data_IF_542787127665
#
_entry.id   IF_542787127665
#
_cell.length_a   1.000
_cell.length_b   1.000
_cell.length_c   1.000
_cell.angle_alpha   90.00
_cell.angle_beta   90.00
_cell.angle_gamma   90.00
#
_symmetry.space_group_name_H-M   'P 1'
#
loop_
_entity.id
_entity.type
_entity.pdbx_description
1 polymer ?
#
# COMPACT_ATOMS: atom_id res chain seq x y z
N UNK A 1 -0.14 7.24 -13.33
CA UNK A 1 -0.28 7.24 -12.43
C UNK A 1 -0.55 5.52 -11.74
N UNK A 2 -1.42 4.77 -12.07
CA UNK A 2 -1.11 3.29 -11.93
C UNK A 2 -0.22 2.42 -11.93
N UNK A 3 0.64 2.41 -12.93
CA UNK A 3 1.59 1.45 -12.97
C UNK A 3 2.84 2.61 -12.29
N UNK A 4 2.82 4.01 -12.45
CA UNK A 4 3.53 4.54 -10.98
C UNK A 4 2.88 4.60 -9.46
N UNK A 5 2.16 3.63 -8.96
CA UNK A 5 1.88 3.71 -7.50
C UNK A 5 2.20 2.14 -7.91
N UNK A 6 2.07 1.45 -8.55
CA UNK A 6 2.70 0.08 -8.75
C UNK A 6 3.86 -0.21 -8.39
N UNK A 7 4.97 0.66 -9.12
CA UNK A 7 6.03 0.42 -8.94
C UNK A 7 6.86 1.15 -7.60
N UNK A 8 5.93 2.06 -7.10
CA UNK A 8 6.17 2.82 -5.64
C UNK A 8 6.04 1.82 -4.92
N UNK A 9 5.05 0.88 -4.91
CA UNK A 9 4.65 -0.22 -3.61
C UNK A 9 5.32 -1.56 -3.99
N UNK A 10 6.48 -1.78 -5.52
CA UNK A 10 7.49 -2.91 -5.28
C UNK A 10 8.70 -2.28 -5.18
N UNK A 11 8.85 -0.99 -5.04
CA UNK A 11 10.38 -0.70 -4.36
C UNK A 11 10.15 -0.52 -2.76
N UNK A 12 9.03 -0.05 -2.51
CA UNK A 12 8.94 -0.33 -1.02
C UNK A 12 8.99 -1.83 -0.38
N UNK A 13 8.54 -3.09 -1.36
CA UNK A 13 8.78 -3.90 -0.50
C UNK A 13 10.25 -4.80 -0.43
N UNK A 14 11.29 -4.00 -1.18
CA UNK A 14 12.57 -4.55 -1.30
C UNK A 14 13.84 -4.49 -0.20
N UNK A 15 12.74 -3.48 1.20
CA UNK A 15 13.87 -3.32 2.19
C UNK A 15 13.52 -3.94 3.33
N UNK A 16 12.13 -4.59 3.47
CA UNK A 16 11.14 -5.17 4.23
C UNK A 16 11.96 -7.00 4.35
N UNK A 17 13.31 -6.97 5.08
CA UNK A 17 13.67 -8.64 4.87
C UNK A 17 13.34 -9.57 6.49
N UNK A 18 13.05 -10.29 5.24
CA UNK A 18 11.91 -11.72 6.08
C UNK A 18 13.40 -12.56 7.15
N UNK A 19 13.43 -13.00 8.23
CA UNK A 19 12.40 -13.45 8.77
C UNK A 19 12.15 -12.53 10.44
N UNK A 20 13.05 -11.76 10.41
CA UNK A 20 13.23 -11.00 11.62
C UNK A 20 13.24 -9.05 11.60
N UNK A 21 12.80 -8.85 10.15
CA UNK A 21 12.90 -8.16 9.93
C UNK A 21 13.76 -6.61 10.42
N UNK A 22 14.65 -7.26 10.46
CA UNK A 22 15.65 -6.35 11.22
C UNK A 22 16.39 -6.38 12.44
N UNK A 23 15.19 -7.12 13.42
CA UNK A 23 15.65 -7.51 14.80
C UNK A 23 16.63 -7.94 14.89
N UNK A 24 17.13 -7.52 15.89
CA UNK A 24 18.57 -8.36 16.19
C UNK A 24 18.88 -8.11 17.44
N UNK A 25 19.65 -8.93 18.54
CA UNK A 25 20.54 -8.58 19.89
C UNK A 25 21.43 -7.33 19.88
N UNK A 26 21.51 -6.57 18.89
CA UNK A 26 22.41 -5.84 18.95
C UNK A 26 21.63 -4.57 18.51
N UNK A 27 20.23 -4.67 18.48
CA UNK A 27 19.07 -3.47 18.60
C UNK A 27 18.39 -4.22 16.96
N UNK A 28 17.79 -2.52 16.79
CA UNK A 28 16.50 -2.70 15.45
C UNK A 28 17.03 -1.93 14.38
N UNK A 29 17.18 -2.38 13.09
CA UNK A 29 16.76 -1.93 11.80
C UNK A 29 16.11 -2.17 10.95
N UNK A 30 16.13 -1.79 9.32
CA UNK A 30 14.70 -2.28 8.73
C UNK A 30 13.20 -1.63 9.21
N UNK A 31 12.38 -2.68 9.16
CA UNK A 31 11.28 -2.47 9.53
C UNK A 31 11.57 -2.75 11.09
N UNK A 32 11.89 -3.43 12.10
CA UNK A 32 12.40 -2.83 13.32
C UNK A 32 12.18 -1.53 13.37
N UNK A 33 13.57 -1.09 12.55
CA UNK A 33 13.84 0.65 13.54
C UNK A 33 12.79 1.42 13.10
N UNK A 34 11.99 1.06 11.83
CA UNK A 34 11.21 1.80 11.37
C UNK A 34 9.83 2.13 12.18
N UNK A 35 9.38 0.76 13.22
CA UNK A 35 8.68 0.73 14.26
C UNK A 35 9.22 1.51 14.87
N UNK A 36 9.74 1.30 15.97
CA UNK A 36 10.84 1.86 16.97
C UNK A 36 10.80 3.72 16.25
N UNK A 37 11.31 4.00 15.24
CA UNK A 37 11.19 5.35 14.80
C UNK A 37 9.72 6.03 15.41
N UNK A 38 8.77 5.16 15.14
CA UNK A 38 7.42 5.79 15.45
C UNK A 38 6.79 5.36 16.80
N UNK A 39 7.86 5.20 17.12
CA UNK A 39 7.19 4.53 18.50
C UNK A 39 8.00 6.30 19.20
N UNK A 40 9.32 6.43 18.95
CA UNK A 40 10.29 7.26 19.63
C UNK A 40 9.44 8.73 19.03
N UNK A 41 9.36 8.92 18.19
CA UNK A 41 9.03 10.36 17.26
C UNK A 41 7.10 10.20 16.70
N UNK A 42 6.62 9.85 17.83
CA UNK A 42 5.23 9.49 17.75
C UNK A 42 4.39 11.04 17.20
N UNK A 43 3.95 10.59 16.07
CA UNK A 43 3.18 11.73 15.20
C UNK A 43 1.66 11.85 16.11
N UNK A 44 0.99 10.66 16.69
CA UNK A 44 -0.35 10.92 17.88
C UNK A 44 0.17 10.04 18.83
N UNK A 45 -0.49 10.41 20.01
CA UNK A 45 -0.27 9.19 20.83
C UNK A 45 -0.83 7.74 20.54
N UNK A 46 -1.99 7.24 20.32
CA UNK A 46 -2.93 6.34 19.58
C UNK A 46 -2.14 5.50 19.05
N UNK A 47 -1.38 6.23 17.88
CA UNK A 47 -0.61 5.22 16.78
C UNK A 47 0.23 4.66 17.24
N UNK A 48 1.16 5.49 18.08
CA UNK A 48 2.71 5.09 18.64
C UNK A 48 1.97 4.10 19.84
N UNK A 49 1.16 4.04 20.61
CA UNK A 49 0.49 2.67 21.60
C UNK A 49 0.36 1.67 20.70
N UNK A 50 -0.55 1.65 19.46
CA UNK A 50 -0.82 0.60 18.73
C UNK A 50 0.72 0.06 18.12
N UNK A 51 2.03 0.78 17.73
CA UNK A 51 3.13 0.35 17.64
C UNK A 51 4.02 -0.42 19.02
N UNK A 52 3.55 0.33 20.37
CA UNK A 52 4.43 -0.32 20.96
C UNK A 52 3.62 -1.65 21.54
N UNK A 53 2.82 -1.66 21.49
CA UNK A 53 1.48 -2.80 22.16
C UNK A 53 0.98 -4.10 21.20
N UNK A 54 1.18 -3.54 20.28
CA UNK A 54 0.47 -4.31 19.34
C UNK A 54 1.64 -4.97 18.11
N UNK A 55 2.61 -3.89 17.19
CA UNK A 55 3.13 -3.69 16.34
C UNK A 55 4.78 -4.74 16.72
N UNK A 56 5.16 -3.94 17.45
CA UNK A 56 6.58 -4.38 18.13
C UNK A 56 6.42 -5.51 18.28
N UNK A 57 6.16 -6.18 19.29
CA UNK A 57 5.53 -7.26 20.10
C UNK A 57 5.25 -8.40 18.82
N UNK A 58 4.62 -8.42 17.96
CA UNK A 58 4.19 -9.22 16.44
C UNK A 58 4.69 -8.75 15.48
N UNK A 59 6.08 -8.10 15.44
CA UNK A 59 6.68 -7.67 14.39
C UNK A 59 7.39 -8.09 13.08
N UNK A 60 7.14 -10.14 13.46
CA UNK A 60 6.95 -11.04 11.88
C UNK A 60 5.96 -10.65 11.46
N UNK A 61 4.19 -10.72 11.98
CA UNK A 61 3.99 -10.92 11.95
C UNK A 61 2.87 -9.88 11.19
N UNK A 62 3.57 -8.96 11.60
CA UNK A 62 3.34 -7.35 10.85
C UNK A 62 4.15 -7.17 10.09
N UNK A 63 5.18 -7.73 9.44
CA UNK A 63 6.11 -7.64 8.77
C UNK A 63 5.72 -8.46 7.33
N UNK A 64 5.38 -9.22 7.33
CA UNK A 64 4.36 -10.96 6.78
C UNK A 64 3.23 -9.98 6.22
N UNK A 65 2.33 -9.96 6.73
CA UNK A 65 1.50 -9.01 6.34
C UNK A 65 1.53 -7.54 5.76
N UNK A 66 2.47 -7.03 5.76
CA UNK A 66 2.83 -5.60 5.28
C UNK A 66 3.70 -5.92 3.84
N UNK A 67 4.69 -6.73 4.18
CA UNK A 67 5.43 -6.99 2.35
C UNK A 67 4.44 -7.73 1.50
N UNK A 68 3.16 -8.83 1.99
CA UNK A 68 2.03 -9.39 1.57
C UNK A 68 1.06 -8.46 0.66
N UNK A 69 0.82 -7.46 1.72
CA UNK A 69 0.28 -6.49 0.93
C UNK A 69 0.80 -5.10 0.20
N UNK A 70 2.22 -5.29 0.28
CA UNK A 70 2.76 -4.60 -0.62
C UNK A 70 2.97 -4.42 -2.09
N UNK A 71 3.03 -6.27 -1.92
CA UNK A 71 3.27 -6.80 -3.28
C UNK A 71 2.10 -7.24 -3.99
N UNK A 72 1.04 -7.81 -3.19
CA UNK A 72 -0.50 -7.51 -3.88
C UNK A 72 -0.42 -6.44 -3.78
N UNK A 73 -0.59 -5.22 -3.52
CA UNK A 73 -0.98 -3.56 -4.35
C UNK A 73 -0.43 -3.27 -5.78
N UNK A 74 1.35 -4.21 -5.41
CA UNK A 74 2.05 -3.73 -6.96
C UNK A 74 1.60 -4.43 -8.01
N UNK A 75 1.03 -5.86 -7.78
CA UNK A 75 0.29 -6.76 -8.73
C UNK A 75 -0.84 -6.10 -8.67
N UNK A 76 -1.63 -5.83 -8.62
CA UNK A 76 -3.05 -5.26 -8.74
C UNK A 76 -2.75 -3.96 -9.01
N UNK A 77 -1.95 -3.31 -9.10
CA UNK A 77 -1.69 -2.14 -9.58
C UNK A 77 -1.30 -1.73 -10.82
N UNK A 78 -0.23 -2.88 -10.84
CA UNK A 78 0.18 -3.26 -12.19
C UNK A 78 -0.20 -4.28 -13.22
N UNK A 79 -1.17 -4.73 -13.04
CA UNK A 79 -2.26 -5.51 -13.63
C UNK A 79 -3.65 -4.97 -14.12
N UNK A 80 -3.95 -3.40 -13.44
CA UNK A 80 -5.08 -3.16 -13.44
C UNK A 80 -6.39 -3.85 -13.46
N UNK A 81 -6.25 -4.75 -12.08
CA UNK A 81 -7.56 -5.51 -11.54
C UNK A 81 -7.50 -5.15 -10.04
N UNK A 82 -8.90 -4.63 -9.95
CA UNK A 82 -10.07 -4.61 -8.91
C UNK A 82 -8.97 -2.75 -8.31
N UNK A 83 -8.77 -2.14 -9.25
CA UNK A 83 -7.81 -0.85 -8.73
C UNK A 83 -8.41 0.11 -8.25
N UNK A 84 -9.92 0.41 -7.77
CA UNK A 84 -10.62 0.98 -6.87
C UNK A 84 -9.79 0.00 -5.62
N UNK A 85 -9.97 -0.72 -5.11
CA UNK A 85 -9.74 -1.55 -4.19
C UNK A 85 -8.41 -1.40 -3.99
N UNK A 86 -7.82 -1.49 -4.50
CA UNK A 86 -6.35 -1.34 -4.57
C UNK A 86 -5.85 0.03 -3.82
N UNK A 87 -6.46 0.50 -4.96
CA UNK A 87 -6.19 2.30 -4.39
C UNK A 87 -6.74 2.50 -3.04
N UNK A 88 -7.75 2.52 -2.28
CA UNK A 88 -8.33 2.39 -0.87
C UNK A 88 -7.47 2.13 -0.16
N UNK A 89 -6.56 0.49 -0.56
CA UNK A 89 -5.80 0.21 0.47
C UNK A 89 -4.54 0.79 0.33
N UNK A 90 -4.22 1.61 -0.73
CA UNK A 90 -3.01 1.60 -0.42
C UNK A 90 -3.03 3.26 0.06
N UNK A 91 -3.63 3.84 -0.27
CA UNK A 91 -4.32 5.44 0.46
C UNK A 91 -3.78 4.93 2.31
N UNK A 92 -4.85 3.95 2.43
CA UNK A 92 -5.22 3.29 4.08
C UNK A 92 -3.31 3.10 4.20
N UNK A 93 -2.52 2.25 3.69
CA UNK A 93 -1.13 1.81 3.95
C UNK A 93 -0.33 3.61 4.21
N UNK A 94 -0.46 3.86 2.62
CA UNK A 94 0.31 5.41 2.85
C UNK A 94 -0.44 6.16 3.84
N UNK A 95 -1.49 6.30 4.83
CA UNK A 95 -1.32 7.04 5.74
C UNK A 95 -0.82 6.27 7.02
N UNK A 96 -0.87 5.42 7.16
CA UNK A 96 -0.34 4.47 8.09
C UNK A 96 1.46 4.71 8.14
N UNK A 97 2.00 5.21 7.35
CA UNK A 97 3.46 4.96 6.91
C UNK A 97 3.64 6.76 7.49
N UNK A 98 3.02 7.63 6.93
CA UNK A 98 2.89 8.60 7.55
C UNK A 98 2.69 8.98 9.00
N UNK A 99 1.88 8.01 9.37
CA UNK A 99 1.78 8.22 11.02
C UNK A 99 2.73 7.87 11.77
N UNK A 100 3.86 6.86 11.42
CA UNK A 100 4.22 6.51 11.76
C UNK A 100 5.84 7.07 11.46
N UNK A 101 6.34 7.89 10.44
CA UNK A 101 7.58 9.04 10.30
C UNK A 101 7.31 10.49 9.74
N UNK A 102 6.01 10.79 10.00
CA UNK A 102 6.06 11.99 9.66
C UNK A 102 6.50 13.32 10.47
N UNK A 103 7.05 12.66 11.44
CA UNK A 103 7.62 13.29 12.54
C UNK A 103 9.22 13.34 12.91
N UNK A 104 9.68 11.93 12.45
CA UNK A 104 10.98 12.02 12.64
C UNK A 104 11.37 12.71 12.05
N UNK A 105 12.88 12.97 12.50
CA UNK A 105 13.80 13.63 11.81
C UNK A 105 14.79 13.40 10.99
N UNK A 106 14.61 14.44 9.58
CA UNK A 106 15.29 14.36 8.42
C UNK A 106 14.73 13.60 7.21
N UNK A 107 12.96 13.52 7.67
CA UNK A 107 11.98 12.31 6.89
C UNK A 107 10.93 13.86 6.07
N UNK A 108 11.47 13.25 5.28
CA UNK A 108 10.20 14.46 3.97
C UNK A 108 8.48 13.80 4.10
N UNK A 109 7.98 14.80 4.92
CA UNK A 109 6.79 14.43 5.23
C UNK A 109 5.70 14.15 4.23
N UNK A 110 6.19 15.49 3.24
CA UNK A 110 5.20 15.34 1.84
C UNK A 110 5.10 14.18 0.97
N UNK A 111 6.56 13.04 1.31
CA UNK A 111 6.84 12.21 0.26
C UNK A 111 5.37 11.48 0.71
N UNK A 112 4.88 11.21 1.88
CA UNK A 112 3.78 10.11 2.16
C UNK A 112 2.11 11.05 2.10
N UNK A 113 1.78 12.13 2.08
CA UNK A 113 0.93 12.70 1.61
C UNK A 113 0.65 12.60 0.04
N UNK A 114 1.94 12.87 -0.93
CA UNK A 114 1.97 12.62 -2.26
C UNK A 114 1.53 11.01 -3.04
N UNK A 115 2.03 10.10 -2.05
CA UNK A 115 1.82 8.87 -2.07
C UNK A 115 0.24 8.68 -1.86
N UNK A 116 -0.69 9.24 -0.51
CA UNK A 116 -2.23 9.69 -0.47
C UNK A 116 -2.58 9.94 -1.32
N UNK A 117 -1.74 10.78 -1.99
CA UNK A 117 -3.05 11.82 -3.35
C UNK A 117 -3.02 10.72 -4.94
N UNK A 118 -1.83 10.45 -4.54
CA UNK A 118 -1.74 9.61 -5.59
C UNK A 118 -2.54 8.34 -6.12
N UNK A 119 -2.68 7.77 -5.07
CA UNK A 119 -3.52 7.02 -4.60
C UNK A 119 -5.20 7.69 -4.64
N UNK A 120 -5.54 8.44 -4.02
CA UNK A 120 -7.10 9.19 -4.44
C UNK A 120 -7.05 9.41 -5.99
N UNK A 121 -6.07 9.84 -6.96
CA UNK A 121 -5.80 10.21 -8.28
C UNK A 121 -6.12 8.97 -9.19
N UNK A 122 -5.80 8.06 -8.74
CA UNK A 122 -5.90 6.47 -9.11
C UNK A 122 -7.31 5.71 -8.50
N UNK A 123 -8.13 6.45 -7.71
CA UNK A 123 -9.35 5.84 -7.27
C UNK A 123 -10.42 6.69 -8.24
N UNK A 124 -10.23 8.38 -8.02
CA UNK A 124 -11.24 9.14 -8.76
C UNK A 124 -10.85 9.22 -10.52
N UNK A 125 -9.73 8.89 -11.26
CA UNK A 125 -9.87 8.34 -12.74
C UNK A 125 -9.63 7.33 -12.80
N UNK A 126 -10.66 5.95 -12.14
CA UNK A 126 -10.73 4.76 -12.44
C UNK A 126 -10.24 4.15 -13.41
N UNK A 127 -8.60 4.22 -13.27
CA UNK A 127 -7.65 4.04 -13.71
C UNK A 127 -7.53 2.71 -14.27
N UNK A 128 -8.29 1.53 -13.44
CA UNK A 128 -8.20 0.19 -14.59
C UNK A 128 -9.18 -0.03 -15.52
N UNK A 129 -9.76 1.29 -15.78
CA UNK A 129 -11.19 0.82 -16.72
C UNK A 129 -10.22 1.69 -18.29
N UNK A 130 -8.90 1.61 -18.25
CA UNK A 130 -8.55 1.63 -19.50
C UNK A 130 -6.79 1.37 -19.30
N UNK A 131 -6.42 0.01 -20.45
CA UNK A 131 -5.45 -0.87 -20.63
C UNK A 131 -5.35 -1.68 -18.99
N UNK A 132 -6.09 -1.98 -18.47
CA UNK A 132 -6.29 -3.06 -17.31
C UNK A 132 -7.18 -3.81 -17.50
N UNK A 133 -6.72 -4.94 -16.80
CA UNK A 133 -8.01 -6.19 -16.51
C UNK A 133 -8.97 -5.59 -16.05
N UNK A 134 -9.63 -4.75 -15.45
CA UNK A 134 -10.48 -4.03 -14.90
C UNK A 134 -11.35 -3.91 -16.64
N UNK A 135 -10.44 -3.43 -17.37
CA UNK A 135 -11.70 -3.13 -18.77
C UNK A 135 -11.95 -4.13 -19.41
N UNK A 136 -10.65 -5.08 -19.42
CA UNK A 136 -11.49 -6.04 -20.36
C UNK A 136 -12.35 -7.60 -19.92
N UNK A 137 -12.53 -6.96 -18.60
CA UNK A 137 -13.93 -7.98 -17.63
C UNK A 137 -14.85 -6.64 -18.02
N UNK A 138 -15.05 -5.64 -18.12
CA UNK A 138 -16.38 -4.78 -18.75
C UNK A 138 -16.73 -4.92 -19.81
N UNK A 139 -15.63 -5.20 -20.74
CA UNK A 139 -16.38 -5.72 -22.10
C UNK A 139 -17.07 -7.14 -22.02
N UNK A 140 -18.10 -6.44 -22.35
CA UNK A 140 -19.64 -7.58 -21.94
C UNK A 140 -19.52 -7.69 -23.78
N UNK A 141 -19.74 -8.92 -24.31
CA UNK A 141 -19.78 -9.29 -25.67
C UNK A 141 -21.45 -8.41 -25.75
N UNK A 142 -21.22 -7.96 -26.69
CA UNK A 142 -22.41 -7.60 -27.34
C UNK A 142 -23.31 -8.46 -28.19
N UNK A 143 -24.37 -8.86 -27.38
CA UNK A 143 -24.92 -10.10 -28.01
C UNK A 143 -24.88 -9.29 -30.08
N UNK A 144 -24.72 -10.44 -30.70
CA UNK A 144 -24.98 -9.55 -32.18
C UNK A 144 -26.92 -9.31 -32.26
N UNK A 145 -27.10 -8.37 -32.66
CA UNK A 145 -28.22 -7.63 -32.86
C UNK A 145 -29.73 -8.52 -32.97
N UNK A 146 -28.99 -10.01 -34.04
CA UNK A 146 -30.09 -10.90 -34.37
C UNK A 146 -30.51 -11.61 -33.40
N UNK A 147 -29.83 -11.48 -31.80
CA UNK A 147 -30.26 -11.88 -30.53
C UNK A 147 -31.36 -11.06 -29.91
N UNK A 148 -30.91 -10.20 -29.77
CA UNK A 148 -32.07 -8.94 -29.07
C UNK A 148 -33.50 -9.05 -30.03
N UNK A 149 -33.51 -9.43 -31.19
CA UNK A 149 -35.39 -9.34 -31.91
C UNK A 149 -35.59 -10.62 -31.61
N UNK A 150 -35.27 -11.30 -30.66
CA UNK A 150 -36.29 -12.80 -30.77
C UNK A 150 -36.51 -12.70 -29.20
N UNK A 151 -36.79 -11.65 -28.60
CA UNK A 151 -37.23 -11.54 -26.81
C UNK A 151 -38.21 -10.60 -27.05
#
# INVERSE_FOLDING_TARGET
>A
MRITAGLLWLSNVGWKTPPDFGRSADGCSGLCGYVETGIDDAVIPPWSWVLENIISPNLAAFGYITLFTEFLLAVLLLSGTVTRAAAILGLAQSLAIGLTVANADGEWYWSYLLMAVLHVAVFAMAAGRYYGVDALLRQRPQLPRWLEAAT
#
